data_IF_033220287037
#
_entry.id   IF_033220287037
#
_cell.length_a   1.000
_cell.length_b   1.000
_cell.length_c   1.000
_cell.angle_alpha   90.00
_cell.angle_beta   90.00
_cell.angle_gamma   90.00
#
_symmetry.space_group_name_H-M   'P 1'
#
loop_
_entity.id
_entity.type
_entity.pdbx_description
1 polymer ?
#
# COMPACT_ATOMS: atom_id res chain seq x y z
N UNK A 1 4.06 24.11 -2.35
CA UNK A 1 5.51 23.74 -1.22
C UNK A 1 5.20 22.07 -0.65
N UNK A 2 5.48 20.90 -1.63
CA UNK A 2 4.85 19.86 -0.73
C UNK A 2 6.05 19.25 0.48
N UNK A 3 6.87 19.73 0.59
CA UNK A 3 8.47 19.51 1.84
C UNK A 3 7.61 19.52 2.80
N UNK A 4 6.34 19.94 3.28
CA UNK A 4 5.65 20.08 4.66
C UNK A 4 5.08 18.90 4.68
N UNK A 5 4.76 17.75 3.93
CA UNK A 5 4.32 16.44 4.45
C UNK A 5 4.96 15.24 4.96
N UNK A 6 6.40 15.68 5.17
CA UNK A 6 6.98 14.91 5.92
C UNK A 6 7.51 15.19 7.08
N UNK A 7 7.21 16.10 7.61
CA UNK A 7 7.17 16.38 9.32
C UNK A 7 5.75 15.83 10.00
N UNK A 8 6.58 14.49 10.00
CA UNK A 8 6.09 13.98 11.62
C UNK A 8 4.54 14.18 11.91
N UNK A 9 3.33 13.83 11.30
CA UNK A 9 2.51 14.59 12.10
C UNK A 9 2.04 13.30 13.28
N UNK A 10 2.83 13.54 14.62
CA UNK A 10 2.40 12.65 15.51
C UNK A 10 1.12 12.92 15.91
N UNK A 11 -0.04 11.92 15.90
CA UNK A 11 -1.38 11.94 16.29
C UNK A 11 -1.35 11.55 17.87
N UNK A 12 -2.04 11.97 18.63
CA UNK A 12 -1.99 12.14 20.22
C UNK A 12 -3.48 11.30 20.39
N UNK A 13 -3.74 9.95 20.58
CA UNK A 13 -4.60 9.49 21.08
C UNK A 13 -4.72 8.92 22.34
N UNK A 14 -5.48 9.17 23.58
CA UNK A 14 -4.98 8.74 24.53
C UNK A 14 -4.29 8.49 25.23
N UNK A 15 -2.68 9.97 24.68
CA UNK A 15 -1.75 10.04 25.41
C UNK A 15 -1.21 9.07 24.77
N UNK A 16 -1.06 8.40 23.16
CA UNK A 16 0.16 7.52 23.30
C UNK A 16 0.30 8.44 21.84
N UNK A 17 1.69 8.31 21.09
CA UNK A 17 2.29 8.41 20.18
C UNK A 17 1.59 7.94 18.72
N UNK A 18 1.04 7.99 18.02
CA UNK A 18 0.69 6.77 16.70
C UNK A 18 2.17 6.97 15.64
N UNK A 19 2.34 6.11 15.04
CA UNK A 19 3.23 6.29 14.32
C UNK A 19 3.02 6.43 13.31
N UNK A 20 4.13 7.07 12.54
CA UNK A 20 4.44 8.29 11.14
C UNK A 20 3.98 7.25 9.93
N UNK A 21 3.35 7.57 8.95
CA UNK A 21 3.39 7.33 7.69
C UNK A 21 4.73 6.80 7.20
N UNK A 22 5.86 7.65 7.71
CA UNK A 22 7.37 6.77 6.79
C UNK A 22 7.42 5.37 7.82
N UNK A 23 7.34 5.78 8.87
CA UNK A 23 7.71 4.39 10.15
C UNK A 23 6.65 3.18 9.52
N UNK A 24 5.46 3.66 9.45
CA UNK A 24 4.53 2.72 8.70
C UNK A 24 5.16 1.90 7.51
N UNK A 25 5.27 2.42 6.83
CA UNK A 25 5.40 2.25 5.10
C UNK A 25 6.83 1.45 5.45
N UNK A 26 8.18 2.02 6.41
CA UNK A 26 9.47 0.93 6.46
C UNK A 26 9.26 -0.15 7.39
N UNK A 27 7.98 -0.34 8.48
CA UNK A 27 7.66 -1.63 8.77
C UNK A 27 7.10 -2.04 8.00
N UNK A 28 6.04 -2.03 6.96
CA UNK A 28 5.32 -2.89 6.39
C UNK A 28 5.82 -3.09 4.86
N UNK A 29 6.91 -2.67 4.94
CA UNK A 29 7.57 -2.78 3.46
C UNK A 29 8.81 -3.90 3.91
N UNK A 30 8.99 -3.69 5.53
CA UNK A 30 10.00 -5.33 6.06
C UNK A 30 9.50 -6.16 5.71
N UNK A 31 8.18 -6.66 5.79
CA UNK A 31 7.54 -8.10 5.93
C UNK A 31 7.32 -8.60 4.29
N UNK A 32 7.43 -9.97 4.51
CA UNK A 32 7.56 -10.53 3.05
C UNK A 32 5.83 -11.01 2.69
N UNK A 33 5.46 -10.25 2.06
CA UNK A 33 4.01 -10.88 0.95
C UNK A 33 4.01 -10.83 -0.05
N UNK A 34 4.80 -11.63 -0.80
CA UNK A 34 5.16 -11.97 -2.43
C UNK A 34 3.87 -12.67 -2.52
N UNK A 35 2.95 -12.54 -3.44
CA UNK A 35 2.14 -13.97 -3.85
C UNK A 35 2.76 -15.07 -5.03
N UNK A 36 2.24 -15.69 -4.98
CA UNK A 36 2.63 -16.82 -5.50
C UNK A 36 1.49 -17.23 -6.68
N UNK A 37 1.80 -17.26 -7.95
CA UNK A 37 1.13 -17.59 -9.12
C UNK A 37 0.78 -19.07 -9.67
N UNK A 38 1.80 -20.21 -9.05
CA UNK A 38 1.43 -21.52 -8.97
C UNK A 38 0.84 -22.10 -8.08
N UNK A 39 0.16 -20.81 -6.80
CA UNK A 39 -0.55 -21.62 -5.51
C UNK A 39 -1.68 -21.73 -5.91
N UNK A 40 -3.09 -22.68 -5.12
CA UNK A 40 -4.16 -22.75 -5.70
C UNK A 40 -4.93 -22.27 -4.57
N UNK A 41 -4.50 -21.78 -3.39
CA UNK A 41 -4.71 -21.34 -2.18
C UNK A 41 -5.57 -19.84 -2.45
N UNK A 42 -6.25 -19.15 -1.36
CA UNK A 42 -6.55 -17.88 -1.67
C UNK A 42 -6.50 -17.12 0.19
N UNK A 43 -5.48 -15.93 0.21
CA UNK A 43 -4.30 -15.63 -0.29
C UNK A 43 -3.30 -16.82 -0.95
N UNK A 44 -2.90 -16.69 -2.01
CA UNK A 44 -1.98 -17.35 -2.79
C UNK A 44 -0.54 -17.67 -1.60
N UNK A 45 -0.43 -16.99 -0.47
CA UNK A 45 0.57 -17.34 0.02
C UNK A 45 0.23 -17.10 1.69
N UNK A 46 0.24 -17.50 2.79
CA UNK A 46 0.42 -17.61 4.17
C UNK A 46 0.70 -16.41 4.63
N UNK A 47 1.87 -16.15 4.30
CA UNK A 47 3.04 -14.48 4.63
C UNK A 47 1.69 -13.31 3.80
N UNK A 48 0.51 -12.84 3.17
CA UNK A 48 -0.54 -12.22 3.29
C UNK A 48 -1.25 -12.27 3.90
N UNK A 49 -1.50 -13.48 4.61
CA UNK A 49 -2.48 -14.24 5.75
C UNK A 49 -1.87 -13.40 7.00
N UNK A 50 -0.97 -13.49 6.97
CA UNK A 50 -0.34 -13.06 8.33
C UNK A 50 -0.01 -11.62 8.12
N UNK A 51 0.22 -10.64 7.56
CA UNK A 51 0.29 -9.28 6.98
C UNK A 51 -1.09 -9.11 7.43
N UNK A 52 -2.23 -9.30 6.73
CA UNK A 52 -3.47 -8.96 6.97
C UNK A 52 -4.23 -9.14 8.31
N UNK A 53 -3.33 -10.32 9.07
CA UNK A 53 -4.34 -10.89 10.56
C UNK A 53 -3.43 -10.26 11.71
N UNK A 54 -1.83 -10.24 11.51
CA UNK A 54 -1.32 -9.69 12.71
C UNK A 54 -1.21 -8.16 12.56
N UNK A 55 -1.05 -7.53 11.05
CA UNK A 55 -1.53 -6.19 11.24
C UNK A 55 -1.99 -5.40 10.66
N UNK A 56 -2.40 -5.52 9.63
CA UNK A 56 -3.50 -4.66 8.91
C UNK A 56 -5.08 -4.64 10.01
N UNK A 57 -5.02 -6.00 10.74
CA UNK A 57 -6.94 -5.52 11.34
C UNK A 57 -6.35 -5.29 12.58
N UNK A 58 -5.10 -5.33 12.94
CA UNK A 58 -4.70 -4.80 14.36
C UNK A 58 -4.48 -2.86 14.25
N UNK A 59 -3.50 -2.61 12.87
CA UNK A 59 -3.90 -1.42 12.90
C UNK A 59 -4.54 -0.62 12.54
N UNK A 60 -5.59 -1.15 11.91
CA UNK A 60 -6.84 -0.53 11.41
C UNK A 60 -7.95 -0.11 13.15
N UNK A 61 -7.64 -1.28 14.04
CA UNK A 61 -8.59 -0.82 14.95
C UNK A 61 -7.70 -0.28 15.66
N UNK A 62 -6.54 0.15 15.73
CA UNK A 62 -5.62 1.04 16.39
C UNK A 62 -6.31 2.22 16.09
N UNK A 63 -6.21 2.70 14.32
CA UNK A 63 -6.53 4.07 14.11
C UNK A 63 -7.95 4.43 15.01
N UNK A 64 -8.78 3.10 15.08
CA UNK A 64 -10.15 3.58 15.77
C UNK A 64 -11.41 3.54 14.56
N UNK A 65 -11.26 2.87 13.67
CA UNK A 65 -12.57 2.83 12.68
C UNK A 65 -13.36 1.65 13.74
N UNK A 66 -14.63 1.71 13.32
CA UNK A 66 -15.88 1.21 13.59
C UNK A 66 -15.76 0.01 13.39
N UNK A 67 -15.38 -0.62 12.10
CA UNK A 67 -15.32 -1.93 11.95
C UNK A 67 -14.29 -2.19 11.25
N UNK A 68 -14.21 -3.59 11.76
CA UNK A 68 -13.26 -4.42 10.47
C UNK A 68 -12.92 -5.39 10.77
N UNK A 69 -12.95 -6.15 9.15
CA UNK A 69 -13.36 -7.33 8.83
C UNK A 69 -12.01 -8.03 8.13
N UNK A 70 -11.61 -9.27 8.77
CA UNK A 70 -10.95 -10.24 7.60
C UNK A 70 -11.49 -11.00 6.98
N UNK A 71 -11.99 -11.04 5.95
CA UNK A 71 -12.96 -12.34 5.22
C UNK A 71 -11.89 -13.28 4.63
N UNK A 72 -11.85 -14.78 5.67
CA UNK A 72 -11.18 -15.75 5.52
C UNK A 72 -11.73 -16.73 4.07
N UNK A 73 -12.49 -16.37 3.13
CA UNK A 73 -12.92 -17.02 1.90
C UNK A 73 -11.79 -16.79 0.60
N UNK A 74 -11.67 -14.76 0.87
CA UNK A 74 -11.44 -13.80 -0.31
C UNK A 74 -9.60 -13.42 0.20
N UNK A 75 -9.63 -13.31 1.47
CA UNK A 75 -8.57 -13.07 2.27
C UNK A 75 -8.30 -10.96 2.27
N UNK A 76 -9.55 -10.62 2.06
CA UNK A 76 -9.85 -9.57 2.03
C UNK A 76 -9.63 -8.39 3.64
N UNK A 77 -9.07 -7.15 3.43
CA UNK A 77 -9.46 -7.14 5.02
C UNK A 77 -9.90 -5.75 4.30
N UNK A 78 -11.32 -5.43 5.32
CA UNK A 78 -12.13 -4.25 5.37
C UNK A 78 -12.38 -3.52 6.33
N UNK A 79 -12.22 -2.27 6.37
CA UNK A 79 -12.50 -1.32 7.37
C UNK A 79 -13.44 -0.60 7.15
N UNK A 80 -14.57 0.15 8.07
CA UNK A 80 -15.10 1.18 8.05
C UNK A 80 -15.32 2.12 8.97
N UNK A 81 -15.19 3.19 8.42
CA UNK A 81 -15.42 4.24 9.26
C UNK A 81 -16.34 4.84 8.61
N UNK A 82 -17.54 4.92 9.78
CA UNK A 82 -19.14 5.91 9.48
C UNK A 82 -19.00 7.15 9.25
N UNK A 83 -19.88 7.28 8.74
CA UNK A 83 -20.37 8.85 8.44
C UNK A 83 -20.36 9.86 10.03
N UNK A 84 -19.65 11.26 9.94
CA UNK A 84 -19.76 11.80 11.38
C UNK A 84 -20.55 12.85 11.01
N UNK A 85 -21.88 13.47 10.10
CA UNK A 85 -22.44 13.70 9.44
C UNK A 85 -24.27 13.14 9.40
N UNK A 86 -24.58 14.10 9.50
CA UNK A 86 -26.70 13.80 9.02
C UNK A 86 -26.68 14.31 7.54
N UNK A 87 -25.98 15.29 6.74
CA UNK A 87 -25.80 16.02 5.52
C UNK A 87 -25.90 14.32 4.88
N UNK A 88 -26.61 14.54 3.76
CA UNK A 88 -26.16 13.75 2.28
C UNK A 88 -25.18 13.56 1.93
N UNK A 89 -24.00 12.91 1.65
CA UNK A 89 -23.05 12.90 1.36
C UNK A 89 -22.51 11.35 1.11
N UNK A 90 -22.23 11.07 -0.60
CA UNK A 90 -21.79 9.93 -1.08
C UNK A 90 -21.43 8.89 -0.17
N UNK A 91 -21.19 7.61 0.03
CA UNK A 91 -20.26 7.19 0.42
C UNK A 91 -18.58 6.67 -0.25
N UNK A 92 -17.25 6.38 0.02
CA UNK A 92 -16.24 6.19 -0.41
C UNK A 92 -15.71 5.28 -0.39
N UNK A 93 -15.24 4.09 -1.15
CA UNK A 93 -14.12 3.27 -0.84
C UNK A 93 -12.63 3.56 -1.34
N UNK A 94 -11.71 3.16 -0.80
CA UNK A 94 -10.21 3.67 -0.81
C UNK A 94 -9.75 1.65 -0.93
N UNK A 95 -9.19 1.40 -2.40
CA UNK A 95 -8.70 -0.14 -2.50
C UNK A 95 -7.23 0.01 -2.26
N UNK A 96 -6.31 -0.96 -2.25
CA UNK A 96 -4.62 -1.31 -2.01
C UNK A 96 -4.80 -2.71 -1.81
N UNK A 97 -3.82 -3.12 -2.56
CA UNK A 97 -3.48 -4.88 -2.44
C UNK A 97 -1.74 -4.51 -1.61
N UNK A 98 -2.08 -5.72 -0.76
CA UNK A 98 -0.92 -6.23 -0.02
C UNK A 98 0.26 -6.92 -0.32
N UNK A 99 0.01 -7.67 -1.21
CA UNK A 99 1.19 -9.20 -1.75
C UNK A 99 2.18 -7.90 -2.99
N UNK A 100 3.11 -9.11 -2.89
CA UNK A 100 4.31 -8.29 -3.41
C UNK A 100 4.63 -9.00 -5.06
N UNK A 101 4.64 -8.73 -5.70
CA UNK A 101 5.43 -9.12 -7.05
C UNK A 101 6.26 -10.77 -6.80
N UNK A 102 6.38 -11.39 -7.63
CA UNK A 102 6.75 -12.77 -7.36
C UNK A 102 8.15 -12.68 -7.67
N UNK A 103 9.40 -12.13 -6.67
CA UNK A 103 9.90 -11.89 -6.78
C UNK A 103 10.80 -11.76 -5.43
N UNK A 104 11.74 -11.87 -5.15
CA UNK A 104 12.87 -11.88 -3.67
C UNK A 104 12.48 -11.19 -2.53
N UNK A 105 12.12 -11.48 -1.60
CA UNK A 105 11.34 -11.12 -0.50
C UNK A 105 11.50 -11.61 1.02
N UNK A 106 12.88 -12.12 1.10
CA UNK A 106 13.30 -12.63 2.08
C UNK A 106 14.28 -11.86 2.89
N UNK A 107 13.86 -11.41 3.82
CA UNK A 107 14.67 -10.25 4.52
C UNK A 107 14.65 -8.91 3.80
N UNK A 108 14.29 -8.12 3.85
CA UNK A 108 13.77 -6.61 3.04
C UNK A 108 14.26 -6.35 4.30
N UNK A 109 15.05 -5.56 3.75
CA UNK A 109 15.73 -4.27 4.71
C UNK A 109 15.76 -2.80 3.87
N UNK A 110 14.21 -2.58 4.34
CA UNK A 110 14.45 -0.67 3.95
C UNK A 110 15.17 0.11 4.65
N UNK A 111 15.46 1.17 3.99
CA UNK A 111 16.38 2.40 4.75
C UNK A 111 15.90 3.97 3.52
N UNK A 112 16.21 4.92 4.40
CA UNK A 112 15.42 6.04 4.28
C UNK A 112 17.03 6.74 3.44
N UNK A 113 16.89 7.72 2.52
CA UNK A 113 17.79 7.81 2.09
C UNK A 113 17.92 9.56 2.23
N UNK A 114 18.15 10.30 2.54
CA UNK A 114 17.38 11.80 3.02
C UNK A 114 18.18 12.49 2.22
N UNK A 115 17.59 13.48 2.12
CA UNK A 115 18.24 14.76 1.02
C UNK A 115 18.30 14.38 -0.24
N UNK A 116 18.32 13.30 -1.06
CA UNK A 116 18.61 13.17 -2.33
C UNK A 116 19.18 14.14 -2.50
N UNK A 117 20.64 13.63 -3.69
CA UNK A 117 21.45 14.62 -3.97
C UNK A 117 21.35 14.91 -5.59
N UNK A 118 20.86 14.12 -6.22
CA UNK A 118 20.70 13.82 -7.27
C UNK A 118 21.86 12.96 -8.01
N UNK A 119 22.56 11.81 -7.41
CA UNK A 119 23.43 11.26 -7.78
C UNK A 119 23.15 9.66 -7.83
N UNK A 120 23.83 8.88 -8.42
CA UNK A 120 23.69 7.50 -8.08
C UNK A 120 23.40 7.15 -7.03
N UNK A 121 22.48 6.07 -6.48
CA UNK A 121 22.12 5.73 -4.79
C UNK A 121 22.72 3.95 -5.17
N UNK A 122 23.99 4.03 -4.02
CA UNK A 122 24.40 2.91 -3.81
C UNK A 122 23.59 2.49 -2.83
N UNK A 123 23.02 1.03 -3.63
CA UNK A 123 22.17 0.08 -3.11
C UNK A 123 22.63 -0.83 -1.78
N UNK A 124 24.11 -1.31 -2.54
CA UNK A 124 24.68 -2.38 -1.63
C UNK A 124 25.88 -2.41 -2.46
N UNK A 125 26.78 -2.33 -1.32
CA UNK A 125 28.27 -1.71 -2.05
C UNK A 125 29.09 -3.04 -2.10
N UNK A 126 28.40 -3.91 -1.29
CA UNK A 126 29.42 -5.57 -1.32
C UNK A 126 28.93 -6.42 -2.66
N UNK A 127 27.63 -6.06 -2.92
CA UNK A 127 27.45 -6.71 -4.34
C UNK A 127 27.30 -5.98 -5.47
N UNK A 128 27.72 -4.45 -5.61
CA UNK A 128 28.17 -3.27 -6.34
C UNK A 128 26.70 -3.03 -7.35
N UNK A 129 25.53 -3.13 -6.82
CA UNK A 129 23.82 -2.36 -6.67
C UNK A 129 24.10 -1.13 -6.38
N UNK A 130 23.56 -1.06 -7.64
CA UNK A 130 22.93 1.03 -7.89
C UNK A 130 21.77 0.71 -9.00
N UNK A 131 21.26 1.75 -8.19
CA UNK A 131 20.17 2.78 -8.46
C UNK A 131 20.76 4.09 -9.57
N UNK A 132 21.09 3.94 -10.64
CA UNK A 132 21.53 4.83 -11.46
C UNK A 132 20.85 5.72 -12.06
N UNK A 133 20.99 7.26 -12.01
CA UNK A 133 20.27 7.93 -12.58
C UNK A 133 20.15 7.69 -14.08
N UNK A 134 21.04 7.93 -14.65
CA UNK A 134 20.94 7.27 -16.20
C UNK A 134 19.84 6.02 -16.81
N UNK A 135 19.81 5.10 -15.75
CA UNK A 135 18.88 3.96 -15.94
C UNK A 135 17.29 4.50 -15.67
N UNK A 136 17.28 5.60 -14.27
CA UNK A 136 15.66 5.92 -14.08
C UNK A 136 15.97 7.49 -14.27
N UNK A 137 15.95 8.16 -15.38
CA UNK A 137 16.05 9.59 -15.53
C UNK A 137 15.02 10.72 -14.31
N UNK A 138 13.68 9.61 -14.33
CA UNK A 138 12.74 10.44 -13.38
C UNK A 138 13.44 10.96 -11.79
N UNK A 139 14.23 9.96 -11.40
CA UNK A 139 14.70 9.75 -10.26
C UNK A 139 15.32 11.88 -9.87
N UNK A 140 15.85 12.87 -11.05
CA UNK A 140 15.63 14.26 -11.14
C UNK A 140 14.55 14.37 -10.61
N UNK A 141 13.82 14.31 -10.67
CA UNK A 141 12.31 15.14 -9.99
C UNK A 141 12.03 15.10 -8.31
N UNK A 142 13.04 14.05 -7.82
CA UNK A 142 13.01 13.74 -6.09
C UNK A 142 14.77 14.52 -5.55
N UNK A 143 15.26 15.48 -6.51
CA UNK A 143 16.01 16.26 -5.82
C UNK A 143 15.77 16.87 -4.52
N UNK A 144 16.52 16.96 -3.39
CA UNK A 144 16.16 17.44 -1.74
C UNK A 144 14.86 16.49 -1.33
N UNK A 145 14.42 15.30 -1.75
CA UNK A 145 13.73 14.60 -1.05
C UNK A 145 13.95 13.69 -0.48
N UNK A 146 13.59 13.01 0.34
CA UNK A 146 13.91 11.47 1.13
C UNK A 146 13.27 10.43 0.20
N UNK A 147 14.12 9.37 -0.01
CA UNK A 147 13.81 8.04 -0.61
C UNK A 147 13.88 6.74 0.05
N UNK A 148 12.86 5.79 0.22
CA UNK A 148 13.10 4.86 1.00
C UNK A 148 13.26 3.64 -0.24
N UNK A 149 14.17 2.86 -0.10
CA UNK A 149 15.05 1.74 -1.13
C UNK A 149 15.47 0.87 -0.16
N UNK A 150 15.84 -0.64 -0.60
CA UNK A 150 16.37 -1.28 -0.69
C UNK A 150 17.79 -2.00 -0.11
N UNK A 151 18.33 -2.73 -0.10
CA UNK A 151 19.80 -3.10 -0.39
C UNK A 151 20.26 -3.71 -1.67
N UNK A 152 18.67 -3.58 -2.46
CA UNK A 152 18.92 -4.40 -4.14
C UNK A 152 19.00 -5.97 -3.94
N UNK A 153 18.91 -6.46 -3.28
CA UNK A 153 19.11 -7.81 -2.90
C UNK A 153 17.36 -8.78 -3.01
N UNK A 154 16.31 -7.37 -2.80
CA UNK A 154 14.87 -7.76 -2.45
C UNK A 154 14.14 -6.58 -3.03
N UNK A 155 12.86 -6.75 -3.67
CA UNK A 155 11.64 -5.75 -3.95
C UNK A 155 12.17 -5.13 -2.23
N UNK A 156 11.06 -3.82 -2.70
CA UNK A 156 11.38 -3.10 -1.38
C UNK A 156 9.13 -3.21 -1.22
N UNK A 157 8.76 -3.57 -2.00
CA UNK A 157 7.37 -4.29 -2.08
C UNK A 157 6.72 -2.44 -1.53
N UNK A 158 7.11 -1.66 -2.67
CA UNK A 158 6.20 0.20 -2.31
C UNK A 158 5.22 -0.15 -3.08
N UNK A 159 5.04 -0.54 -4.15
CA UNK A 159 3.85 -1.33 -4.83
C UNK A 159 3.34 -2.48 -3.74
N UNK A 160 1.94 -2.60 -3.56
CA UNK A 160 1.34 -1.44 -3.30
C UNK A 160 1.15 -1.34 -1.56
N UNK A 161 2.08 -1.56 -1.05
CA UNK A 161 1.95 -0.75 0.75
C UNK A 161 2.04 0.49 1.02
N UNK A 162 2.47 1.41 -0.22
CA UNK A 162 2.50 2.50 -0.23
C UNK A 162 1.06 3.12 -0.60
N UNK A 163 0.60 2.92 -1.09
CA UNK A 163 -1.38 3.06 -1.65
C UNK A 163 -1.18 2.59 0.61
N UNK A 164 -1.84 1.64 0.70
CA UNK A 164 -2.06 0.68 2.16
C UNK A 164 -1.51 2.17 2.99
N UNK A 165 -0.97 2.71 3.32
CA UNK A 165 -0.13 3.51 4.01
C UNK A 165 -0.74 5.00 3.79
N UNK A 166 -1.07 4.92 3.09
CA UNK A 166 -1.61 6.31 2.35
C UNK A 166 -3.48 6.47 2.62
N UNK A 167 -4.09 5.48 2.93
CA UNK A 167 -5.06 5.45 3.15
C UNK A 167 -5.16 4.95 4.32
N UNK A 168 -3.98 4.78 5.18
CA UNK A 168 -4.30 4.71 7.19
C UNK A 168 -3.67 5.75 7.40
N UNK A 169 -3.08 6.51 6.92
CA UNK A 169 -2.67 7.93 7.05
C UNK A 169 -4.31 9.39 6.85
N UNK A 170 -4.55 8.70 6.00
CA UNK A 170 -5.92 9.53 5.37
C UNK A 170 -6.64 9.50 6.77
N UNK A 171 -7.45 7.63 6.69
CA UNK A 171 -8.04 7.43 7.86
C UNK A 171 -7.87 8.00 9.23
N UNK A 172 -6.56 7.46 9.47
CA UNK A 172 -5.94 8.11 11.36
C UNK A 172 -6.28 9.91 10.59
N UNK A 173 -5.92 10.76 9.89
CA UNK A 173 -5.96 12.15 9.95
C UNK A 173 -7.78 12.38 9.95
N UNK A 174 -8.57 12.24 9.54
CA UNK A 174 -10.04 11.74 9.96
C UNK A 174 -10.94 11.69 10.74
N UNK A 175 -9.92 10.33 11.48
CA UNK A 175 -10.53 10.13 12.92
C UNK A 175 -9.65 11.02 13.93
N UNK A 176 -8.83 11.42 13.87
CA UNK A 176 -8.09 12.91 14.86
C UNK A 176 -9.20 14.34 14.83
N UNK A 177 -9.54 14.52 13.67
CA UNK A 177 -10.15 15.15 13.35
C UNK A 177 -12.00 15.07 12.80
N UNK A 178 -12.58 15.34 14.08
CA UNK A 178 -13.91 14.63 13.92
C UNK A 178 -14.85 16.13 13.22
N UNK A 179 -13.71 17.52 13.68
CA UNK A 179 -14.70 18.14 12.65
C UNK A 179 -14.73 18.48 11.26
N UNK A 180 -14.27 17.50 10.66
CA UNK A 180 -13.79 17.54 9.14
C UNK A 180 -14.96 16.60 8.99
N UNK A 181 -16.38 16.93 8.38
CA UNK A 181 -17.50 16.17 8.18
C UNK A 181 -17.18 15.66 6.66
N UNK A 182 -17.81 13.94 6.71
CA UNK A 182 -17.54 12.81 5.96
C UNK A 182 -18.81 12.09 5.38
N UNK A 183 -18.86 11.77 4.96
CA UNK A 183 -20.04 10.21 4.77
C UNK A 183 -19.20 8.91 5.20
N UNK A 184 -19.89 7.98 4.65
CA UNK A 184 -19.26 6.70 5.28
C UNK A 184 -18.11 6.42 3.84
N UNK A 185 -17.02 6.22 4.71
CA UNK A 185 -15.46 5.67 4.74
C UNK A 185 -15.39 4.20 4.38
N UNK A 186 -15.11 3.35 3.51
CA UNK A 186 -14.44 2.27 3.60
C UNK A 186 -13.19 1.94 3.25
N UNK A 187 -12.20 1.21 3.51
CA UNK A 187 -10.90 0.98 2.87
C UNK A 187 -10.68 -0.88 2.91
N UNK A 188 -10.57 -1.51 1.90
CA UNK A 188 -9.97 -2.38 1.60
C UNK A 188 -8.88 -3.07 1.20
N UNK A 189 -8.30 -4.05 1.37
CA UNK A 189 -6.59 -4.35 1.46
C UNK A 189 -7.39 -5.61 0.98
N UNK A 190 -6.35 -5.93 -0.49
CA UNK A 190 -6.73 -7.15 -1.14
C UNK A 190 -5.51 -8.28 -1.44
N UNK A 191 -5.34 -9.28 -1.80
CA UNK A 191 -4.27 -10.17 -1.62
C UNK A 191 -3.99 -10.55 -3.81
N UNK A 192 -2.93 -10.64 -3.72
CA UNK A 192 -2.85 -11.66 -5.02
C UNK A 192 -3.52 -10.64 -6.44
N UNK A 193 -3.42 -9.47 -6.14
CA UNK A 193 -2.90 -8.33 -7.35
C UNK A 193 -2.19 -8.81 -8.18
N UNK A 194 -0.77 -8.91 -7.74
CA UNK A 194 0.17 -9.06 -8.55
C UNK A 194 0.73 -10.43 -10.05
N UNK A 195 -0.18 -11.34 -9.27
CA UNK A 195 -0.43 -12.73 -10.04
C UNK A 195 -2.10 -11.88 -10.71
N UNK A 196 -2.94 -11.21 -10.87
CA UNK A 196 -3.56 -11.15 -11.34
C UNK A 196 -4.96 -11.32 -11.18
N UNK A 197 -5.06 -11.77 -9.87
CA UNK A 197 -6.53 -12.70 -9.44
C UNK A 197 -6.97 -12.36 -8.75
N UNK A 198 -6.61 -11.04 -8.02
CA UNK A 198 -7.11 -10.06 -6.65
C UNK A 198 -8.22 -9.88 -6.89
N UNK A 199 -8.75 -9.44 -8.13
CA UNK A 199 -10.22 -8.54 -8.22
C UNK A 199 -11.60 -9.87 -8.40
N UNK A 200 -10.74 -10.67 -8.80
CA UNK A 200 -11.40 -12.14 -9.31
C UNK A 200 -12.35 -12.39 -7.28
N UNK A 201 -11.93 -12.29 -6.80
CA UNK A 201 -12.43 -12.71 -5.88
C UNK A 201 -13.09 -11.30 -4.46
N UNK A 202 -13.44 -10.33 -5.48
CA UNK A 202 -13.88 -9.32 -4.68
C UNK A 202 -15.29 -9.41 -4.22
N UNK A 203 -15.84 -9.53 -3.16
CA UNK A 203 -17.01 -9.31 -2.45
C UNK A 203 -17.87 -7.67 -2.49
N UNK A 204 -18.15 -7.49 -3.92
CA UNK A 204 -18.88 -6.03 -4.08
C UNK A 204 -20.27 -5.77 -2.65
N UNK A 205 -20.46 -7.02 -2.01
CA UNK A 205 -21.55 -6.75 -1.11
C UNK A 205 -21.13 -6.80 0.08
N UNK A 206 -19.70 -6.83 0.26
CA UNK A 206 -18.71 -6.37 1.45
C UNK A 206 -18.44 -5.57 1.76
N UNK A 207 -18.61 -4.29 0.63
CA UNK A 207 -18.38 -3.16 0.46
C UNK A 207 -19.11 -2.00 -0.83
N UNK A 208 -19.80 -2.37 -0.07
CA UNK A 208 -21.38 -0.98 -0.29
C UNK A 208 -20.92 0.51 -0.16
N UNK A 209 -20.43 1.19 -1.18
CA UNK A 209 -19.98 2.21 -1.29
C UNK A 209 -20.28 2.78 -3.09
N UNK A 210 -20.68 4.31 -3.14
CA UNK A 210 -20.93 4.94 -4.00
C UNK A 210 -20.10 5.30 -5.20
N UNK A 211 -19.00 5.36 -4.61
CA UNK A 211 -17.39 5.48 -5.70
C UNK A 211 -16.24 4.32 -4.91
N UNK A 212 -15.38 4.18 -5.70
CA UNK A 212 -14.35 3.43 -5.29
C UNK A 212 -13.13 4.11 -5.83
N UNK A 213 -11.89 4.15 -5.11
CA UNK A 213 -10.41 4.13 -6.25
C UNK A 213 -9.94 3.43 -5.73
N UNK A 214 -9.16 2.73 -6.28
CA UNK A 214 -7.70 2.06 -6.01
C UNK A 214 -6.54 3.18 -5.84
N UNK A 215 -6.06 2.97 -4.64
CA UNK A 215 -5.06 3.62 -4.54
C UNK A 215 -3.46 2.85 -4.89
N UNK A 216 -2.89 2.74 -6.22
CA UNK A 216 -2.20 1.96 -6.76
C UNK A 216 -1.71 2.92 -8.14
N UNK A 217 -0.90 3.60 -8.24
CA UNK A 217 -0.16 4.14 -9.58
C UNK A 217 1.18 4.79 -9.64
N UNK A 218 1.06 5.54 -10.40
CA UNK A 218 2.08 6.01 -11.12
C UNK A 218 3.07 7.06 -10.76
N UNK A 219 2.42 8.44 -11.35
CA UNK A 219 2.63 9.76 -11.35
C UNK A 219 1.76 10.39 -9.83
N UNK A 220 2.07 11.42 -9.18
CA UNK A 220 1.75 12.24 -8.36
C UNK A 220 0.31 13.09 -9.06
N UNK A 221 -0.88 12.92 -8.53
CA UNK A 221 -2.03 13.89 -9.08
C UNK A 221 -2.51 13.21 -10.06
N UNK A 222 -1.76 11.66 -10.87
CA UNK A 222 -2.64 11.52 -11.86
C UNK A 222 -4.01 10.58 -11.31
N UNK A 223 -4.81 10.23 -12.36
CA UNK A 223 -5.95 10.08 -12.30
C UNK A 223 -6.42 9.01 -13.15
N UNK A 224 -6.39 7.68 -13.15
CA UNK A 224 -7.09 6.86 -14.06
C UNK A 224 -8.48 6.53 -14.17
N UNK A 225 -8.97 6.91 -15.37
CA UNK A 225 -10.79 6.41 -15.61
C UNK A 225 -11.33 5.31 -16.56
N UNK A 226 -10.12 5.69 -17.32
CA UNK A 226 -10.94 4.41 -18.06
C UNK A 226 -9.46 2.42 -18.60
N UNK A 227 -10.53 1.79 -18.95
CA UNK A 227 -10.04 0.47 -18.91
C UNK A 227 -9.36 0.14 -20.29
N UNK A 228 -8.35 -0.68 -20.12
CA UNK A 228 -7.81 -1.20 -21.49
C UNK A 228 -8.20 -2.66 -21.22
N UNK A 229 -8.24 -3.22 -22.80
CA UNK A 229 -7.93 -5.04 -22.68
C UNK A 229 -6.37 -4.93 -22.75
N UNK A 230 -6.12 -6.25 -22.60
CA UNK A 230 -4.78 -6.68 -22.61
C UNK A 230 -4.64 -8.29 -23.25
N UNK A 231 -3.71 -9.10 -23.31
CA UNK A 231 -3.33 -9.98 -23.95
C UNK A 231 -2.11 -10.64 -23.83
N UNK A 232 -2.12 -11.64 -22.84
CA UNK A 232 -0.60 -12.51 -22.62
C UNK A 232 -0.73 -13.74 -23.26
N UNK A 233 0.23 -14.49 -23.84
CA UNK A 233 0.86 -15.28 -25.06
C UNK A 233 1.94 -16.58 -24.10
N UNK A 234 2.08 -17.30 -24.68
CA UNK A 234 2.98 -18.51 -24.20
C UNK A 234 3.44 -19.37 -25.24
N UNK A 235 4.61 -19.20 -25.72
CA UNK A 235 4.85 -20.14 -26.71
C UNK A 235 6.07 -20.94 -26.16
N UNK A 236 6.19 -22.33 -26.36
CA UNK A 236 6.40 -23.17 -25.61
C UNK A 236 7.39 -23.78 -27.06
N UNK A 237 8.78 -23.42 -27.21
CA UNK A 237 9.78 -24.33 -28.69
C UNK A 237 10.10 -25.69 -27.84
N UNK A 238 9.75 -26.79 -28.04
CA UNK A 238 10.40 -27.80 -27.98
C UNK A 238 11.60 -28.19 -28.74
N UNK A 239 12.83 -28.48 -28.48
CA UNK A 239 14.06 -28.72 -29.09
C UNK A 239 13.84 -30.19 -28.97
#
# INVERSE_FOLDING_TARGET
>A
SYTALYNTYVYLRGGFIMESMVERFVRYTSINTRSNEESTTIPSTQTQVDFATNVLVPDLKAIGLDEVIYNRENGFVIGTLHANTDEKAPSIGFIAHMDTADYNAENIKPRIVENYDGSDICLNKEHQIFTRRADFPNLKNYIGKSLVVTDGLTLLGGDDKAGICEIMEALTYLVAHPEIKHGKIMCAFGPDEEIGTGADHFDIKQFPVDYAYTIDGESLGQLEYETFNAAGGTVILKG
#
